data_IF_767081151278
#
_entry.id   IF_767081151278
#
_cell.length_a   1.000
_cell.length_b   1.000
_cell.length_c   1.000
_cell.angle_alpha   90.00
_cell.angle_beta   90.00
_cell.angle_gamma   90.00
#
_symmetry.space_group_name_H-M   'P 1'
#
loop_
_entity.id
_entity.type
_entity.pdbx_description
1 polymer ?
#
# COMPACT_ATOMS: atom_id res chain seq x y z
N UNK A 1 -20.01 -0.83 15.02
CA UNK A 1 -18.66 -0.67 14.51
C UNK A 1 -17.59 -1.27 13.30
N UNK A 2 -16.85 -0.67 13.06
CA UNK A 2 -16.03 -1.66 12.30
C UNK A 2 -15.94 -2.90 12.51
N UNK A 3 -15.40 -4.21 11.93
CA UNK A 3 -15.13 -5.01 12.43
C UNK A 3 -13.69 -5.35 12.61
N UNK A 4 -13.28 -5.68 14.30
CA UNK A 4 -11.97 -5.60 14.57
C UNK A 4 -10.77 -5.87 13.24
N UNK A 5 -10.95 -6.82 12.38
CA UNK A 5 -9.78 -7.31 11.59
C UNK A 5 -9.89 -6.07 10.64
N UNK A 6 -10.89 -5.21 10.14
CA UNK A 6 -10.38 -4.47 8.84
C UNK A 6 -9.56 -2.97 9.77
N UNK A 7 -9.88 -2.68 11.24
CA UNK A 7 -9.31 -1.78 12.10
C UNK A 7 -7.76 -2.22 12.15
N UNK A 8 -7.53 -3.50 12.37
CA UNK A 8 -6.15 -4.14 11.68
C UNK A 8 -5.52 -4.25 10.70
N UNK A 9 -6.42 -4.36 9.44
CA UNK A 9 -5.91 -4.04 8.44
C UNK A 9 -5.51 -2.73 7.79
N UNK A 10 -6.35 -1.88 8.42
CA UNK A 10 -5.91 -0.44 8.50
C UNK A 10 -4.43 0.28 9.29
N UNK A 11 -4.89 -0.24 9.94
CA UNK A 11 -3.01 0.10 10.77
C UNK A 11 -2.19 -0.70 10.28
N UNK A 12 -2.31 -1.90 9.88
CA UNK A 12 -0.84 -2.12 8.95
C UNK A 12 -0.45 -1.89 7.77
N UNK A 13 -1.33 -1.46 6.79
CA UNK A 13 -1.47 -0.35 5.46
C UNK A 13 -1.09 1.28 6.05
N UNK A 14 -1.13 1.30 7.42
CA UNK A 14 -0.57 3.08 7.58
C UNK A 14 0.17 3.06 8.18
N UNK A 15 1.08 1.62 8.95
CA UNK A 15 2.65 1.55 9.33
C UNK A 15 2.62 1.60 8.71
N UNK A 16 2.79 0.52 6.89
CA UNK A 16 3.65 0.66 5.59
C UNK A 16 3.91 1.77 5.12
N UNK A 17 2.69 2.70 5.30
CA UNK A 17 2.56 3.78 4.59
C UNK A 17 3.60 4.58 5.03
N UNK A 18 3.76 4.39 6.19
CA UNK A 18 4.96 5.74 7.20
C UNK A 18 6.01 5.00 7.14
N UNK A 19 6.67 3.40 6.76
CA UNK A 19 8.17 2.91 6.72
C UNK A 19 7.83 3.80 4.92
N UNK A 20 7.54 3.46 4.26
CA UNK A 20 7.56 3.84 2.79
C UNK A 20 8.00 5.58 2.89
N UNK A 21 7.22 5.69 3.66
CA UNK A 21 7.74 7.46 3.77
C UNK A 21 8.74 7.60 4.58
N UNK A 22 9.17 7.20 5.42
CA UNK A 22 10.67 7.19 6.21
C UNK A 22 11.42 6.59 5.47
N UNK A 23 11.72 6.05 4.67
CA UNK A 23 12.36 5.44 3.07
C UNK A 23 12.36 6.77 2.48
N UNK A 24 11.49 7.19 1.85
CA UNK A 24 11.86 8.45 1.19
C UNK A 24 13.12 9.37 1.31
N UNK A 25 12.30 9.88 2.83
CA UNK A 25 13.13 10.80 3.88
C UNK A 25 14.37 10.51 3.88
N UNK A 26 14.92 9.12 4.06
CA UNK A 26 15.77 9.06 4.27
C UNK A 26 16.64 8.59 3.35
N UNK A 27 15.82 8.48 2.34
CA UNK A 27 16.30 8.63 0.61
C UNK A 27 17.12 9.77 -0.03
N UNK A 28 16.37 10.96 0.60
CA UNK A 28 16.04 12.25 0.09
C UNK A 28 18.31 12.37 0.72
N UNK A 29 17.78 12.68 2.63
CA UNK A 29 18.97 13.15 3.08
C UNK A 29 20.13 12.46 2.97
N UNK A 30 20.31 11.22 2.79
CA UNK A 30 21.22 10.57 2.70
C UNK A 30 21.89 10.64 1.28
N UNK A 31 20.96 11.43 0.46
CA UNK A 31 22.07 11.57 -1.27
C UNK A 31 23.09 12.38 -0.94
N UNK A 32 24.23 11.99 -2.27
CA UNK A 32 25.58 13.09 -1.89
C UNK A 32 25.02 14.04 -2.73
N UNK A 33 26.13 14.93 -2.29
CA UNK A 33 25.80 16.42 -2.83
C UNK A 33 25.92 16.87 -4.45
N UNK A 34 26.17 15.54 -5.01
CA UNK A 34 26.31 15.20 -6.33
C UNK A 34 25.28 15.01 -7.48
N UNK A 35 24.28 14.55 -6.85
CA UNK A 35 23.29 14.35 -7.07
C UNK A 35 21.83 14.67 -6.46
N UNK A 36 20.82 15.49 -7.14
CA UNK A 36 19.17 15.70 -7.09
C UNK A 36 18.76 14.75 -5.92
N UNK A 37 18.65 14.73 -4.55
CA UNK A 37 18.33 13.79 -3.53
C UNK A 37 16.31 13.05 -3.73
N UNK A 38 15.78 13.88 -5.33
CA UNK A 38 14.45 13.10 -5.26
C UNK A 38 14.61 11.60 -6.21
N UNK A 39 15.99 11.27 -6.60
CA UNK A 39 16.29 10.33 -7.12
C UNK A 39 15.71 9.21 -6.33
N UNK A 40 16.39 8.99 -5.36
CA UNK A 40 15.89 7.60 -4.25
C UNK A 40 15.03 8.17 -3.59
N UNK A 41 13.83 9.16 -3.35
CA UNK A 41 12.76 9.45 -2.41
C UNK A 41 11.68 9.50 -3.47
N UNK A 42 11.65 9.46 -4.66
CA UNK A 42 10.51 9.86 -5.49
C UNK A 42 9.88 8.81 -5.54
N UNK A 43 10.19 7.43 -5.49
CA UNK A 43 9.38 6.66 -5.94
C UNK A 43 9.15 5.74 -4.58
N UNK A 44 9.96 5.64 -3.62
CA UNK A 44 9.05 5.43 -1.91
C UNK A 44 7.88 6.04 -1.76
N UNK A 45 8.44 7.85 -2.17
CA UNK A 45 7.32 8.76 -1.75
C UNK A 45 5.96 8.38 -2.51
N UNK A 46 6.09 7.60 -3.67
CA UNK A 46 4.72 7.51 -4.63
C UNK A 46 4.28 6.48 -4.09
N UNK A 47 4.92 5.42 -3.50
CA UNK A 47 3.95 4.57 -2.85
C UNK A 47 3.41 4.75 -1.72
N UNK A 48 4.10 5.86 -1.18
CA UNK A 48 3.53 6.27 0.52
C UNK A 48 1.95 6.64 0.39
N UNK A 49 2.02 7.47 -0.37
CA UNK A 49 0.75 8.54 -1.38
C UNK A 49 -0.09 7.57 -1.22
N UNK A 50 0.07 6.43 -2.55
CA UNK A 50 -0.83 5.15 -3.07
C UNK A 50 -1.58 4.65 -1.90
N UNK A 51 -0.63 4.13 -1.41
CA UNK A 51 -0.86 3.40 -0.23
C UNK A 51 -1.87 4.20 0.87
N UNK A 52 -1.45 5.22 1.33
CA UNK A 52 -2.04 6.00 2.26
C UNK A 52 -3.43 6.16 1.77
N UNK A 53 -3.56 6.80 0.34
CA UNK A 53 -5.20 6.26 -0.36
C UNK A 53 -5.55 5.44 -0.05
N UNK A 54 -5.33 4.38 -0.35
CA UNK A 54 -6.20 2.90 -0.53
C UNK A 54 -6.17 2.55 1.03
N UNK A 55 -5.70 3.08 2.21
CA UNK A 55 -5.83 2.92 3.49
C UNK A 55 -7.20 3.73 3.72
N UNK A 56 -7.22 5.23 3.05
CA UNK A 56 -8.58 5.74 3.35
C UNK A 56 -9.56 5.10 2.66
N UNK A 57 -9.66 4.57 2.01
CA UNK A 57 -10.37 4.05 0.87
C UNK A 57 -11.06 3.06 1.25
N UNK A 58 -10.09 1.75 1.64
CA UNK A 58 -10.72 0.81 3.12
C UNK A 58 -11.73 1.08 3.99
N UNK A 59 -11.25 2.36 4.81
CA UNK A 59 -11.90 2.56 5.69
C UNK A 59 -13.34 3.52 5.40
N UNK A 60 -13.53 3.64 4.38
CA UNK A 60 -14.86 4.04 3.60
C UNK A 60 -15.71 3.13 3.32
N UNK A 61 -15.14 2.06 3.83
CA UNK A 61 -16.74 0.68 3.44
C UNK A 61 -17.95 0.62 4.38
N UNK A 62 -17.82 1.69 5.26
CA UNK A 62 -19.33 2.12 5.93
C UNK A 62 -20.44 2.60 4.98
N UNK A 63 -19.56 3.82 4.28
CA UNK A 63 -19.85 4.55 3.56
C UNK A 63 -20.59 4.33 2.29
N UNK A 64 -19.56 3.16 1.66
CA UNK A 64 -19.72 2.95 0.00
C UNK A 64 -19.19 1.27 0.17
N UNK A 65 -20.05 0.78 0.19
CA UNK A 65 -18.88 -0.86 0.30
C UNK A 65 -18.42 -1.73 -0.92
N UNK A 66 -18.73 -1.19 -1.88
CA UNK A 66 -18.14 -1.59 -3.26
C UNK A 66 -16.43 -0.72 -3.30
N UNK A 67 -16.60 0.67 -2.95
CA UNK A 67 -15.28 1.14 -2.80
C UNK A 67 -14.58 0.86 -1.72
N UNK A 68 -15.03 0.66 -0.81
CA UNK A 68 -14.38 -0.13 0.53
C UNK A 68 -13.44 -1.68 0.38
N UNK A 69 -14.56 -2.34 -0.42
CA UNK A 69 -13.83 -3.35 -0.79
C UNK A 69 -12.63 -3.54 -1.95
N UNK A 70 -12.71 -2.73 -3.06
CA UNK A 70 -12.01 -2.18 -4.07
C UNK A 70 -10.91 -1.71 -3.39
N UNK A 71 -10.98 -0.77 -2.44
CA UNK A 71 -9.76 -0.48 -1.50
C UNK A 71 -8.80 -1.21 -0.59
N UNK A 72 -9.34 -2.54 0.29
CA UNK A 72 -9.12 -3.15 0.62
C UNK A 72 -8.47 -4.42 -0.03
N UNK A 73 -8.71 -4.64 -1.67
CA UNK A 73 -8.20 -5.60 -2.66
C UNK A 73 -6.81 -4.89 -3.45
N UNK A 74 -7.15 -3.57 -3.03
CA UNK A 74 -5.69 -2.91 -3.75
C UNK A 74 -4.84 -2.53 -2.75
N UNK A 75 -5.42 -2.02 -1.75
CA UNK A 75 -4.30 -2.45 -0.64
C UNK A 75 -3.45 -3.15 -0.42
N UNK A 76 -4.38 -4.47 -0.48
CA UNK A 76 -3.49 -6.01 -0.27
C UNK A 76 -2.39 -5.73 -1.53
N UNK A 77 -2.59 -5.76 -2.99
CA UNK A 77 -1.76 -5.54 -3.84
C UNK A 77 -0.54 -4.85 -3.88
N UNK A 78 -0.79 -3.50 -3.16
CA UNK A 78 0.13 -2.50 -2.79
C UNK A 78 1.59 -2.75 -2.69
N UNK A 79 1.60 -3.88 -0.97
CA UNK A 79 3.01 -3.75 -1.10
C UNK A 79 3.71 -5.43 -1.60
N UNK A 80 3.58 -5.77 -2.50
CA UNK A 80 3.15 -6.57 -3.41
C UNK A 80 4.29 -5.85 -5.08
N UNK A 81 3.25 -5.06 -5.21
CA UNK A 81 4.38 -4.36 -6.07
C UNK A 81 4.87 -3.27 -5.73
N UNK A 82 4.98 -2.93 -4.16
CA UNK A 82 6.21 -1.85 -3.80
C UNK A 82 7.28 -2.99 -3.53
N UNK A 83 7.24 -4.15 -3.22
CA UNK A 83 8.12 -5.09 -3.07
C UNK A 83 9.44 -5.30 -4.00
N UNK A 84 8.68 -5.43 -5.56
CA UNK A 84 9.03 -5.30 -6.71
C UNK A 84 9.23 -4.49 -7.58
N UNK A 85 8.79 -3.06 -7.16
CA UNK A 85 9.54 -2.17 -7.77
C UNK A 85 10.46 -1.96 -6.99
N UNK A 86 10.63 -1.63 -5.55
CA UNK A 86 11.77 -1.42 -4.56
C UNK A 86 12.88 -2.80 -4.69
N UNK A 87 12.74 -3.85 -5.07
CA UNK A 87 13.38 -4.69 -5.42
C UNK A 87 14.32 -4.38 -6.73
N UNK A 88 13.36 -3.94 -7.75
CA UNK A 88 14.10 -3.79 -9.19
C UNK A 88 14.90 -2.48 -9.00
N UNK A 89 14.36 -1.41 -8.51
CA UNK A 89 15.63 -0.34 -8.15
C UNK A 89 16.82 -0.72 -7.63
N UNK A 90 16.71 -1.93 -6.50
CA UNK A 90 17.63 -1.85 -5.48
C UNK A 90 18.83 -2.61 -6.44
N UNK A 91 18.44 -3.35 -7.17
CA UNK A 91 18.77 -4.53 -8.24
C UNK A 91 19.73 -3.25 -9.30
N UNK A 92 18.72 -2.39 -10.01
CA UNK A 92 19.50 -1.67 -11.16
C UNK A 92 20.45 -0.83 -10.26
N UNK A 93 20.95 -0.01 -9.15
CA UNK A 93 21.46 0.68 -8.43
C UNK A 93 22.93 -0.16 -8.30
N UNK A 94 22.68 -1.51 -8.11
CA UNK A 94 23.68 -2.38 -7.69
C UNK A 94 23.99 -2.29 -8.49
N UNK A 95 24.15 -3.07 -10.22
CA UNK A 95 24.45 -3.10 -11.17
C UNK A 95 24.80 -1.75 -11.72
N UNK A 96 24.38 -0.52 -11.23
CA UNK A 96 25.41 0.78 -11.65
C UNK A 96 26.38 0.94 -11.18
N UNK A 97 26.94 0.17 -10.11
CA UNK A 97 27.50 0.34 -9.14
C UNK A 97 27.92 1.00 -8.32
N UNK A 98 26.62 1.52 -8.19
CA UNK A 98 26.03 2.39 -7.06
C UNK A 98 26.15 1.66 -5.74
N UNK A 99 27.09 1.78 -4.57
CA UNK A 99 27.17 0.59 -3.69
C UNK A 99 26.95 2.04 -2.52
N UNK A 100 25.97 1.53 -1.43
CA UNK A 100 26.17 1.78 -0.20
C UNK A 100 24.88 1.72 -0.09
N UNK A 101 24.03 2.84 0.99
CA UNK A 101 22.94 3.05 2.05
C UNK A 101 21.75 3.06 1.13
N UNK A 102 21.55 3.71 -0.29
CA UNK A 102 20.51 3.71 -0.78
C UNK A 102 20.22 2.35 -1.32
N UNK A 103 21.18 1.71 -1.83
CA UNK A 103 21.26 0.05 -1.85
C UNK A 103 19.94 -0.82 -1.22
N UNK A 104 20.61 -0.63 -0.11
CA UNK A 104 20.78 -1.70 1.58
C UNK A 104 19.14 -1.07 1.71
N UNK A 105 18.78 0.17 1.98
CA UNK A 105 17.37 0.94 2.38
C UNK A 105 16.43 0.30 0.82
N UNK A 106 16.22 0.46 0.18
CA UNK A 106 15.70 -0.15 -1.00
C UNK A 106 15.60 -1.73 -0.92
N UNK A 107 16.46 -2.52 -1.32
CA UNK A 107 16.67 -3.70 -0.71
C UNK A 107 15.65 -4.22 0.86
N UNK A 108 16.14 -3.51 1.68
CA UNK A 108 15.56 -3.69 2.95
C UNK A 108 13.64 -3.45 3.11
N UNK A 109 13.22 -2.57 1.88
CA UNK A 109 12.42 -1.96 2.02
C UNK A 109 11.15 -3.18 1.33
N UNK A 110 11.83 -3.55 0.23
CA UNK A 110 11.42 -4.50 -0.49
C UNK A 110 11.23 -6.04 0.23
N UNK A 111 12.05 -6.61 0.95
CA UNK A 111 11.89 -7.29 2.11
C UNK A 111 10.77 -7.74 3.09
N UNK A 112 10.62 -5.94 3.65
CA UNK A 112 9.81 -5.30 4.50
C UNK A 112 7.91 -5.43 3.70
N UNK A 113 8.12 -5.22 2.51
CA UNK A 113 6.91 -5.07 1.54
C UNK A 113 6.50 -6.71 1.16
N UNK A 114 7.62 -7.42 1.22
CA UNK A 114 6.75 -9.09 1.17
C UNK A 114 6.32 -8.91 2.30
N UNK A 115 7.24 -8.72 3.62
CA UNK A 115 6.73 -9.30 4.94
C UNK A 115 5.35 -8.75 5.11
N UNK A 116 4.69 -7.52 4.92
CA UNK A 116 3.52 -6.80 5.09
C UNK A 116 2.30 -7.48 4.36
N UNK A 117 2.66 -7.89 2.72
CA UNK A 117 1.79 -8.77 2.06
C UNK A 117 1.46 -9.92 2.83
N UNK A 118 2.45 -10.51 3.37
CA UNK A 118 1.92 -11.99 3.86
C UNK A 118 1.06 -11.54 5.03
N UNK A 119 1.70 -10.56 6.04
CA UNK A 119 0.82 -10.42 7.49
C UNK A 119 -0.41 -9.75 6.92
N UNK A 120 -0.59 -9.20 6.01
CA UNK A 120 -1.58 -8.91 5.32
C UNK A 120 -2.74 -9.91 4.53
N UNK A 121 -2.48 -10.52 3.75
CA UNK A 121 -3.13 -11.79 3.84
C UNK A 121 -3.63 -13.04 4.97
N UNK A 122 -2.64 -12.81 5.84
CA UNK A 122 -3.21 -13.49 7.30
C UNK A 122 -4.43 -13.04 8.16
N UNK A 123 -4.65 -11.34 7.92
CA UNK A 123 -5.11 -10.96 8.78
C UNK A 123 -6.43 -10.44 8.05
N UNK A 124 -6.72 -10.49 6.77
CA UNK A 124 -7.48 -10.21 5.76
C UNK A 124 -9.23 -10.72 6.24
N UNK A 125 -9.98 -9.23 6.30
CA UNK A 125 -11.14 -9.24 6.58
C UNK A 125 -12.07 -10.01 6.42
N UNK A 126 -12.73 -11.08 6.77
CA UNK A 126 -13.93 -12.05 6.04
C UNK A 126 -14.70 -10.64 5.45
N UNK A 127 -15.53 -11.27 4.33
CA UNK A 127 -16.14 -10.31 3.78
C UNK A 127 -16.99 -10.30 4.37
N UNK A 128 -17.29 -8.69 4.43
CA UNK A 128 -18.72 -8.28 5.80
C UNK A 128 -19.85 -8.29 4.36
N UNK A 129 -20.67 -8.98 5.40
CA UNK A 129 -21.96 -9.48 4.42
C UNK A 129 -22.84 -8.46 3.76
N UNK A 130 -22.54 -8.55 2.62
CA UNK A 130 -23.17 -7.30 2.05
C UNK A 130 -24.95 -6.65 2.53
N UNK A 131 -24.90 -5.51 2.97
CA UNK A 131 -26.29 -4.98 3.35
C UNK A 131 -27.46 -5.98 2.27
N UNK A 132 -28.26 -6.32 3.00
CA UNK A 132 -29.45 -7.27 2.35
C UNK A 132 -30.04 -5.83 1.50
N UNK A 133 -29.84 -5.21 1.71
CA UNK A 133 -30.42 -3.74 0.78
C UNK A 133 -30.02 -3.40 -0.45
N UNK A 134 -28.67 -3.80 -0.40
CA UNK A 134 -28.33 -3.66 -2.15
C UNK A 134 -29.06 -4.24 -3.08
N UNK A 135 -29.31 -5.90 -2.67
CA UNK A 135 -30.17 -6.61 -3.70
C UNK A 135 -31.43 -6.01 -4.42
N UNK A 136 -32.10 -4.77 -2.86
CA UNK A 136 -33.31 -4.76 -3.01
C UNK A 136 -33.51 -3.73 -4.01
N UNK A 137 -32.59 -2.58 -4.04
CA UNK A 137 -32.62 -1.24 -4.74
C UNK A 137 -32.29 -1.68 -6.21
N UNK A 138 -31.08 -2.43 -6.65
CA UNK A 138 -30.98 -3.19 -8.11
C UNK A 138 -32.08 -4.14 -8.75
N UNK A 139 -32.64 -4.72 -7.68
CA UNK A 139 -33.88 -5.04 -8.19
C UNK A 139 -35.02 -4.59 -8.78
N UNK A 140 -35.28 -3.20 -7.73
CA UNK A 140 -36.16 -2.36 -7.96
C UNK A 140 -36.19 -1.54 -9.51
N UNK A 141 -34.45 -0.95 -9.85
CA UNK A 141 -34.62 -0.20 -11.12
C UNK A 141 -34.86 -1.49 -11.99
N UNK A 142 -34.04 -2.71 -11.97
CA UNK A 142 -34.44 -3.41 -13.22
C UNK A 142 -35.63 -4.04 -13.67
N UNK A 143 -36.72 -4.05 -12.55
CA UNK A 143 -38.70 -4.24 -12.80
C UNK A 143 -39.00 -2.95 -13.44
N UNK A 144 -38.42 -1.39 -13.55
CA UNK A 144 -38.62 -0.42 -13.54
C UNK A 144 -38.27 0.51 -15.20
N UNK A 145 -37.03 -0.70 -15.98
CA UNK A 145 -36.90 -0.46 -17.34
C UNK A 145 -37.53 -2.11 -18.17
#
# INVERSE_FOLDING_TARGET
MPPFRTIWFACISLSYSILLFGTAMLGFKLTTQSETGWGPAILPMILALLSLALTIMSLLIKRNYKVGMIGIHLAMVMPLVGALLLGMRAWDLYQMGEQGTQVTLAGMMSVTSIYVFVTMMLIRPKKEVAPITMDREEKTTAIKQ
#
